data_IF_604246646700
#
_entry.id   IF_604246646700
#
_cell.length_a   1.000
_cell.length_b   1.000
_cell.length_c   1.000
_cell.angle_alpha   90.00
_cell.angle_beta   90.00
_cell.angle_gamma   90.00
#
_symmetry.space_group_name_H-M   'P 1'
#
loop_
_entity.id
_entity.type
_entity.pdbx_description
1 polymer ?
#
# COMPACT_ATOMS: atom_id res chain seq x y z
N UNK A 1 32.84 18.51 23.11
CA UNK A 1 31.22 17.88 23.66
C UNK A 1 30.87 18.69 22.00
N UNK A 2 30.25 17.97 21.42
CA UNK A 2 29.27 18.67 20.66
C UNK A 2 28.71 17.43 19.13
N UNK A 3 29.36 16.19 19.51
CA UNK A 3 29.20 15.23 18.68
C UNK A 3 27.75 14.52 18.66
N UNK A 4 28.09 14.38 20.38
CA UNK A 4 26.39 13.36 21.26
C UNK A 4 25.15 14.49 20.81
N UNK A 5 25.18 15.56 20.93
CA UNK A 5 24.43 17.03 20.31
C UNK A 5 23.79 17.09 19.42
N UNK A 6 24.98 17.22 18.37
CA UNK A 6 24.12 16.90 17.05
C UNK A 6 23.58 15.73 16.54
N UNK A 7 24.40 14.02 17.13
CA UNK A 7 23.44 13.12 16.53
C UNK A 7 22.33 13.21 17.35
N UNK A 8 21.84 13.38 18.60
CA UNK A 8 20.66 13.62 19.34
C UNK A 8 20.01 14.18 18.60
N UNK A 9 19.83 15.59 17.64
CA UNK A 9 19.24 16.70 16.77
C UNK A 9 19.08 15.63 15.40
N UNK A 10 19.71 14.44 15.32
CA UNK A 10 19.47 14.37 13.77
C UNK A 10 18.86 13.42 13.89
N UNK A 11 18.78 12.41 15.85
CA UNK A 11 17.64 11.86 15.87
C UNK A 11 16.32 11.53 15.84
N UNK A 12 15.71 12.88 16.42
CA UNK A 12 14.98 13.89 16.93
C UNK A 12 14.53 14.06 15.58
N UNK A 13 15.05 14.63 14.35
CA UNK A 13 14.67 15.15 13.61
C UNK A 13 14.00 13.73 12.30
N UNK A 14 15.16 12.84 12.58
CA UNK A 14 14.28 11.76 11.35
C UNK A 14 13.36 10.66 13.01
N UNK A 15 13.11 11.04 14.14
CA UNK A 15 11.66 9.83 14.46
C UNK A 15 10.52 11.18 14.20
N UNK A 16 10.88 12.61 14.11
CA UNK A 16 9.73 13.51 13.70
C UNK A 16 9.37 13.14 11.93
N UNK A 17 10.45 12.79 11.47
CA UNK A 17 10.00 12.71 9.95
C UNK A 17 9.44 11.22 9.19
N UNK A 18 9.56 10.68 9.89
CA UNK A 18 9.10 8.98 9.99
C UNK A 18 7.85 8.80 9.92
N UNK A 19 6.55 9.79 10.99
CA UNK A 19 5.72 9.88 10.81
C UNK A 19 5.07 10.37 9.75
N UNK A 20 5.22 11.05 9.17
CA UNK A 20 5.05 12.11 8.13
C UNK A 20 4.64 11.47 6.81
N UNK A 21 5.66 10.56 6.73
CA UNK A 21 5.43 9.54 5.38
C UNK A 21 5.20 8.33 5.77
N UNK A 22 4.75 7.73 6.99
CA UNK A 22 3.98 6.41 7.22
C UNK A 22 2.09 6.88 7.27
N UNK A 23 1.89 8.59 6.99
CA UNK A 23 0.25 9.29 6.72
C UNK A 23 0.12 8.55 5.61
N UNK A 24 1.18 9.16 4.18
CA UNK A 24 0.87 9.22 3.22
C UNK A 24 0.93 7.91 2.13
N UNK A 25 1.29 7.07 2.90
CA UNK A 25 1.93 5.28 2.67
C UNK A 25 0.30 4.50 3.34
N UNK A 26 -0.37 4.98 4.41
CA UNK A 26 -1.54 4.68 4.56
C UNK A 26 -2.84 4.84 3.44
N UNK A 27 -2.19 6.45 2.90
CA UNK A 27 -3.28 7.20 2.01
C UNK A 27 -3.65 6.23 0.76
N UNK A 28 -1.99 5.85 0.29
CA UNK A 28 -1.64 5.01 -0.65
C UNK A 28 -1.98 3.96 -0.74
N UNK A 29 -2.07 2.91 0.64
CA UNK A 29 -2.52 1.58 0.52
C UNK A 29 -3.71 1.70 0.63
N UNK A 30 -4.66 2.86 0.85
CA UNK A 30 -6.19 2.94 0.97
C UNK A 30 -6.88 2.82 -0.68
N UNK A 31 -5.94 3.60 -1.34
CA UNK A 31 -6.45 3.49 -2.94
C UNK A 31 -5.88 2.79 -3.54
N UNK A 32 -4.12 1.87 -3.43
CA UNK A 32 -4.10 0.58 -3.91
C UNK A 32 -5.26 -0.42 -3.68
N UNK A 33 -5.84 -0.48 -2.72
CA UNK A 33 -6.95 -1.65 -2.15
C UNK A 33 -7.95 -1.04 -3.00
N UNK A 34 -8.66 -0.09 -2.68
CA UNK A 34 -9.85 0.21 -3.70
C UNK A 34 -9.57 -0.29 -5.04
N UNK A 35 -8.18 0.04 -5.80
CA UNK A 35 -8.33 0.19 -7.37
C UNK A 35 -8.32 -1.64 -7.29
N UNK A 36 -7.78 -2.39 -6.42
CA UNK A 36 -7.42 -3.80 -6.46
C UNK A 36 -8.80 -4.61 -6.63
N UNK A 37 -9.77 -3.86 -5.56
CA UNK A 37 -10.85 -4.71 -5.76
C UNK A 37 -11.63 -4.54 -7.32
N UNK A 38 -11.70 -3.32 -6.84
CA UNK A 38 -12.36 -3.04 -8.69
C UNK A 38 -11.66 -3.76 -9.74
N UNK A 39 -10.83 -4.09 -9.70
CA UNK A 39 -9.97 -4.53 -10.76
C UNK A 39 -10.57 -6.09 -10.30
N UNK A 40 -10.54 -6.33 -9.91
CA UNK A 40 -11.04 -7.81 -9.26
C UNK A 40 -12.23 -8.16 -9.68
N UNK A 41 -13.30 -7.27 -9.08
CA UNK A 41 -14.85 -7.66 -9.47
C UNK A 41 -15.18 -7.18 -11.22
N UNK A 42 -14.54 -6.19 -11.94
CA UNK A 42 -14.64 -6.13 -13.00
C UNK A 42 -13.69 -7.43 -13.84
N UNK A 43 -13.36 -8.20 -13.48
CA UNK A 43 -12.60 -9.48 -14.41
C UNK A 43 -13.10 -10.47 -13.87
N UNK A 44 -13.67 -10.64 -12.22
CA UNK A 44 -14.63 -11.42 -12.40
C UNK A 44 -16.37 -11.58 -12.98
N UNK A 45 -16.60 -10.21 -12.98
CA UNK A 45 -17.68 -9.89 -14.08
C UNK A 45 -17.81 -10.39 -15.14
N UNK A 46 -16.58 -10.07 -15.97
CA UNK A 46 -16.49 -10.54 -17.15
C UNK A 46 -16.21 -11.84 -17.54
N UNK A 47 -15.96 -12.96 -16.38
CA UNK A 47 -15.89 -13.97 -16.44
C UNK A 47 -17.18 -14.92 -16.44
N UNK A 48 -17.74 -14.10 -15.46
CA UNK A 48 -19.55 -14.70 -15.28
C UNK A 48 -20.20 -14.69 -16.49
N UNK A 49 -19.93 -13.35 -16.78
CA UNK A 49 -20.78 -12.61 -18.50
C UNK A 49 -20.47 -13.84 -19.70
N UNK A 50 -19.10 -14.32 -19.70
CA UNK A 50 -18.79 -15.57 -20.45
C UNK A 50 -19.14 -16.91 -20.33
N UNK A 51 -19.61 -17.20 -19.00
CA UNK A 51 -19.77 -18.42 -18.29
C UNK A 51 -18.27 -19.57 -18.06
N UNK A 52 -17.15 -18.09 -18.76
CA UNK A 52 -16.16 -19.24 -18.04
C UNK A 52 -15.51 -19.19 -16.58
N UNK A 53 -14.68 -20.87 -16.63
CA UNK A 53 -14.07 -20.91 -14.77
C UNK A 53 -13.55 -19.82 -14.96
N UNK A 54 -13.71 -19.30 -13.43
CA UNK A 54 -12.53 -17.92 -12.71
C UNK A 54 -11.70 -18.57 -12.15
N UNK A 55 -10.40 -18.53 -12.53
CA UNK A 55 -9.18 -18.70 -11.68
C UNK A 55 -9.04 -17.44 -11.09
N UNK A 56 -9.08 -17.64 -9.66
CA UNK A 56 -8.98 -16.57 -8.65
C UNK A 56 -7.54 -16.21 -7.96
N UNK A 57 -6.51 -17.46 -8.09
CA UNK A 57 -5.28 -17.48 -7.76
C UNK A 57 -4.47 -16.00 -8.21
N UNK A 58 -4.37 -16.23 -9.51
CA UNK A 58 -3.34 -15.21 -10.24
C UNK A 58 -3.92 -13.11 -9.68
N UNK A 59 -5.74 -13.45 -9.43
CA UNK A 59 -6.17 -12.26 -9.45
C UNK A 59 -5.90 -11.76 -7.85
N UNK A 60 -5.57 -12.47 -6.62
CA UNK A 60 -4.82 -11.99 -5.70
C UNK A 60 -3.45 -11.26 -5.60
N UNK A 61 -2.90 -11.58 -6.58
CA UNK A 61 -1.45 -10.89 -6.94
C UNK A 61 -1.22 -9.18 -6.26
N UNK A 62 -2.04 -8.44 -6.05
CA UNK A 62 -1.80 -7.11 -5.59
C UNK A 62 -2.37 -6.96 -3.98
N UNK A 63 -2.48 -7.93 -3.22
CA UNK A 63 -2.27 -8.13 -2.02
C UNK A 63 -1.39 -8.94 -1.44
N UNK A 64 -0.53 -9.68 -2.40
CA UNK A 64 0.77 -10.14 -1.83
C UNK A 64 2.43 -9.28 -1.55
#
# INVERSE_FOLDING_TARGET
MDFASLHELLRSTYDEMMPLCAQMTGIAKGIAGLGALFYIALRVWASIARAEAIDVFPLLRPFV
#
